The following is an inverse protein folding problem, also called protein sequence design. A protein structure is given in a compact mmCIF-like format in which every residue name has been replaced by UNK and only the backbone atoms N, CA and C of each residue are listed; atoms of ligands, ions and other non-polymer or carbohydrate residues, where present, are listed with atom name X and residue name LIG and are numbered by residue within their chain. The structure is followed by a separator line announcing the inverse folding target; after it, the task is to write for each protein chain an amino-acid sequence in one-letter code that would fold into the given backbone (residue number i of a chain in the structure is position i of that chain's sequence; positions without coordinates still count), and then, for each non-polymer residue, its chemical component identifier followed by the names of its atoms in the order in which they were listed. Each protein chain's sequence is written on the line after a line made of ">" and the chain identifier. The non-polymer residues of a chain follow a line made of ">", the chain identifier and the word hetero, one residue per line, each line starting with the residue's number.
data_IF_161140094783
#
_entry.id   IF_161140094783
#
_cell.length_a   1.000
_cell.length_b   1.000
_cell.length_c   1.000
_cell.angle_alpha   90.00
_cell.angle_beta   90.00
_cell.angle_gamma   90.00
#
_symmetry.space_group_name_H-M   'P 1'
#
loop_
_entity.id
_entity.type
_entity.pdbx_description
1 polymer ?
#
# COMPACT_ATOMS: atom_id res chain seq x y z
N UNK A 1 -10.50 1.97 -18.14
CA UNK A 1 -10.22 2.39 -17.71
C UNK A 1 -8.75 1.99 -16.71
N UNK A 2 -7.54 3.16 -16.85
CA UNK A 2 -5.93 3.08 -16.02
C UNK A 2 -6.50 3.03 -14.57
N UNK A 3 -5.23 2.75 -14.13
CA UNK A 3 -4.95 2.85 -12.47
C UNK A 3 -4.95 4.59 -12.21
N UNK A 4 -3.84 5.26 -12.90
CA UNK A 4 -3.06 6.64 -12.61
C UNK A 4 -4.75 6.79 -12.75
N UNK A 5 -5.54 7.44 -13.67
CA UNK A 5 -6.58 8.89 -13.45
C UNK A 5 -7.56 7.78 -12.37
N UNK A 6 -7.75 6.77 -12.37
CA UNK A 6 -8.87 6.63 -11.25
C UNK A 6 -8.13 6.82 -9.41
N UNK A 7 -7.04 6.79 -9.79
CA UNK A 7 -6.23 7.15 -8.13
C UNK A 7 -5.97 8.68 -8.27
N UNK A 8 -6.17 9.46 -9.12
CA UNK A 8 -5.80 10.84 -8.98
C UNK A 8 -7.03 11.19 -8.93
N UNK A 9 -8.13 10.64 -9.24
CA UNK A 9 -9.72 11.11 -9.12
C UNK A 9 -9.88 10.92 -7.60
N UNK A 10 -9.90 9.43 -7.51
CA UNK A 10 -9.57 9.36 -5.80
C UNK A 10 -9.33 10.15 -4.67
N UNK A 11 -8.13 10.74 -5.45
CA UNK A 11 -7.11 11.46 -4.74
C UNK A 11 -7.82 13.25 -4.30
N UNK A 12 -8.12 13.50 -5.52
CA UNK A 12 -8.46 14.84 -5.63
C UNK A 12 -10.26 15.00 -4.88
N UNK A 13 -11.32 13.50 -5.07
CA UNK A 13 -12.19 13.61 -4.60
C UNK A 13 -11.74 13.81 -3.00
N UNK A 14 -11.34 13.15 -2.33
CA UNK A 14 -11.01 13.22 -0.72
C UNK A 14 -9.86 13.74 -0.16
N UNK A 15 -9.53 14.58 -0.96
CA UNK A 15 -8.69 15.87 -1.14
C UNK A 15 -7.28 15.62 -0.11
N UNK A 16 -6.94 14.18 -0.67
CA UNK A 16 -5.80 13.84 -0.57
C UNK A 16 -4.42 14.22 -1.31
N UNK A 17 -3.22 14.55 -0.64
CA UNK A 17 -1.94 14.97 -1.06
C UNK A 17 -0.92 14.05 -0.99
N UNK A 18 -1.14 12.86 -0.57
CA UNK A 18 -0.24 12.00 -0.66
C UNK A 18 -0.94 10.73 -0.94
N UNK A 19 0.12 9.75 -2.29
CA UNK A 19 -0.52 8.64 -2.53
C UNK A 19 0.62 7.49 -2.45
N UNK A 20 0.48 6.70 -1.71
CA UNK A 20 1.48 5.21 -2.44
C UNK A 20 0.39 4.13 -3.22
N UNK A 21 1.42 3.60 -3.78
CA UNK A 21 1.36 2.23 -5.04
C UNK A 21 2.59 1.48 -4.04
N UNK A 22 2.01 0.47 -4.33
CA UNK A 22 2.70 -1.08 -3.39
C UNK A 22 1.95 -2.07 -4.25
N UNK A 23 2.74 -3.22 -3.76
CA UNK A 23 2.53 -4.72 -4.61
C UNK A 23 3.00 -5.05 -5.89
N UNK A 24 3.25 -6.27 -6.21
CA UNK A 24 4.10 -5.99 -7.51
C UNK A 24 3.78 -5.37 -8.82
N UNK A 25 3.08 -4.84 -9.14
CA UNK A 25 2.29 -3.75 -10.26
C UNK A 25 3.73 -2.82 -9.90
N UNK A 26 3.46 -2.36 -8.79
CA UNK A 26 4.06 -1.44 -8.72
C UNK A 26 5.80 -0.99 -8.94
N UNK A 27 6.14 -2.33 -9.29
CA UNK A 27 7.64 -3.21 -10.06
C UNK A 27 7.48 -2.26 -11.48
N UNK A 28 6.26 -2.06 -11.85
CA UNK A 28 6.50 -1.76 -13.50
C UNK A 28 7.07 -0.29 -13.39
N UNK A 29 8.01 -0.12 -14.21
CA UNK A 29 8.36 1.22 -14.37
C UNK A 29 7.76 2.61 -15.63
N UNK A 30 7.12 2.02 -16.38
CA UNK A 30 6.20 2.51 -17.06
C UNK A 30 4.64 3.07 -15.90
N UNK A 31 4.60 2.26 -14.78
CA UNK A 31 3.24 2.56 -14.18
C UNK A 31 3.67 3.31 -13.27
N UNK A 32 5.10 2.92 -12.88
CA UNK A 32 6.09 4.42 -12.09
C UNK A 32 6.18 5.85 -12.49
N UNK A 33 6.56 6.00 -13.88
CA UNK A 33 6.80 7.25 -14.42
C UNK A 33 5.39 7.72 -14.64
N UNK A 34 4.20 7.07 -14.96
CA UNK A 34 3.00 8.06 -15.23
C UNK A 34 2.42 8.34 -13.94
N UNK A 35 2.60 7.30 -12.81
CA UNK A 35 2.25 8.36 -11.57
C UNK A 35 3.15 9.36 -10.90
N UNK A 36 4.13 8.94 -11.45
CA UNK A 36 5.25 10.25 -10.79
C UNK A 36 4.90 11.74 -11.63
N UNK A 37 4.44 11.73 -13.03
CA UNK A 37 4.34 12.74 -13.55
C UNK A 37 2.47 13.35 -13.05
N UNK A 38 2.16 12.13 -12.67
CA UNK A 38 0.47 12.72 -11.93
C UNK A 38 0.45 13.13 -11.08
N UNK A 39 1.46 12.91 -10.23
CA UNK A 39 1.31 13.36 -8.87
C UNK A 39 1.83 14.80 -8.55
N UNK A 40 2.98 15.10 -9.44
CA UNK A 40 4.01 16.34 -9.38
C UNK A 40 2.93 17.22 -9.84
N UNK A 41 1.93 17.22 -11.29
CA UNK A 41 0.85 18.44 -12.17
C UNK A 41 0.19 18.06 -10.83
N UNK A 42 -0.21 17.39 -9.89
CA UNK A 42 -1.25 17.72 -8.69
C UNK A 42 -0.82 18.02 -7.21
N UNK A 43 0.49 18.22 -7.50
CA UNK A 43 0.81 19.07 -6.32
C UNK A 43 0.96 17.94 -4.82
N UNK A 44 0.71 16.75 -5.31
CA UNK A 44 0.78 15.12 -4.27
C UNK A 44 2.30 14.32 -4.62
N UNK A 45 2.32 14.30 -3.03
CA UNK A 45 3.43 13.50 -2.35
C UNK A 45 3.32 11.61 -2.97
N UNK A 46 4.47 11.05 -4.06
CA UNK A 46 4.25 10.21 -4.32
C UNK A 46 4.88 8.86 -3.16
N UNK A 47 4.90 7.83 -2.69
CA UNK A 47 5.41 7.19 -2.20
C UNK A 47 5.47 5.54 -3.12
N UNK A 48 6.88 5.32 -3.60
CA UNK A 48 6.45 3.68 -4.23
C UNK A 48 7.67 3.32 -3.42
N UNK A 49 8.14 1.96 -2.93
CA UNK A 49 8.67 1.19 -2.46
C UNK A 49 10.45 0.83 -3.64
N UNK A 50 11.42 0.19 -2.63
CA UNK A 50 12.24 -0.05 -3.87
C UNK A 50 11.78 -1.30 -4.57
N UNK A 51 12.38 -1.36 -5.33
CA UNK A 51 11.62 -2.54 -6.47
C UNK A 51 11.75 -3.94 -5.48
N UNK A 52 12.98 -4.13 -4.82
CA UNK A 52 13.13 -5.38 -3.93
C UNK A 52 12.26 -5.44 -3.10
N UNK A 53 11.25 -4.68 -2.63
CA UNK A 53 10.32 -4.57 -1.75
C UNK A 53 8.46 -4.03 -2.24
N UNK A 54 8.55 -4.38 -3.45
CA UNK A 54 7.45 -4.66 -4.19
C UNK A 54 6.12 -5.83 -4.28
N UNK A 55 6.89 -6.83 -4.41
CA UNK A 55 6.50 -7.93 -4.42
C UNK A 55 6.46 -8.74 -2.73
N UNK A 56 5.78 -9.54 -2.72
CA UNK A 56 5.80 -10.41 -1.91
C UNK A 56 6.54 -10.75 -0.89
N UNK A 57 7.28 -10.03 0.73
CA UNK A 57 8.48 -10.35 1.34
C UNK A 57 8.00 -10.38 2.60
N UNK A 58 9.43 -11.32 3.64
CA UNK A 58 9.29 -11.18 4.94
C UNK A 58 9.17 -9.87 5.98
N UNK A 59 10.16 -9.19 4.94
CA UNK A 59 9.91 -7.61 5.53
C UNK A 59 8.53 -6.73 5.89
N UNK A 60 7.97 -6.88 5.07
CA UNK A 60 6.95 -6.02 5.07
C UNK A 60 6.24 -7.01 6.15
N UNK A 61 5.98 -8.23 6.48
CA UNK A 61 4.75 -8.79 7.34
C UNK A 61 5.85 -8.88 8.72
N UNK A 62 7.03 -8.63 8.80
CA UNK A 62 7.66 -8.47 10.05
C UNK A 62 7.66 -6.38 10.35
N UNK A 63 7.49 -5.52 9.93
CA UNK A 63 6.88 -4.55 9.93
C UNK A 63 5.37 -4.29 10.02
N UNK A 64 4.83 -4.78 9.58
CA UNK A 64 3.26 -5.23 10.06
C UNK A 64 3.24 -5.65 11.74
N UNK A 65 3.75 -6.99 11.69
CA UNK A 65 3.95 -7.26 13.22
C UNK A 65 4.75 -6.33 13.97
N UNK A 66 5.74 -5.43 13.72
CA UNK A 66 5.99 -4.83 14.64
C UNK A 66 5.08 -3.44 15.22
N UNK A 67 4.31 -3.20 13.84
CA UNK A 67 3.28 -2.36 14.75
C UNK A 67 2.08 -2.70 15.15
N UNK A 68 1.59 -3.42 14.76
CA UNK A 68 0.61 -4.47 15.68
C UNK A 68 1.01 -4.93 16.59
N UNK A 69 2.43 -5.21 17.22
CA UNK A 69 2.25 -5.31 18.47
C UNK A 69 2.46 -4.38 19.65
N UNK A 70 2.91 -3.28 18.40
CA UNK A 70 3.29 -1.73 19.47
C UNK A 70 1.55 -1.39 19.68
N UNK A 71 0.75 -1.82 18.37
CA UNK A 71 -0.65 -1.19 18.97
C UNK A 71 -1.16 -2.49 20.56
N UNK A 72 -0.26 -3.10 20.57
CA UNK A 72 -1.05 -3.89 21.79
C UNK A 72 -1.91 -5.58 21.36
N UNK A 73 -1.55 -6.01 19.92
CA UNK A 73 -2.61 -6.59 18.94
C UNK A 73 -1.63 -7.49 19.29
N UNK A 74 -1.88 -8.77 19.90
CA UNK A 74 -0.74 -10.52 20.17
C UNK A 74 -1.66 -11.28 19.65
N UNK A 75 -1.19 -12.33 19.40
CA UNK A 75 -2.04 -13.90 19.36
C UNK A 75 -1.89 -15.00 20.07
N UNK A 76 -2.55 -15.53 20.73
CA UNK A 76 -2.59 -16.55 21.26
C UNK A 76 -2.12 -18.16 20.21
N UNK A 77 -1.66 -19.27 20.98
CA UNK A 77 -1.67 -20.45 20.61
C UNK A 77 -2.73 -20.75 19.51
N UNK A 78 -3.72 -20.50 19.58
CA UNK A 78 -5.05 -20.87 18.62
C UNK A 78 -4.96 -20.20 17.55
N UNK A 79 -4.06 -19.34 17.09
CA UNK A 79 -4.39 -18.36 15.90
C UNK A 79 -3.87 -19.10 14.72
N UNK A 80 -4.60 -18.99 13.64
CA UNK A 80 -4.98 -20.19 12.45
C UNK A 80 -4.74 -19.14 10.82
N UNK A 81 -4.28 -19.73 10.01
CA UNK A 81 -4.51 -18.92 8.60
C UNK A 81 -5.98 -18.62 7.91
N UNK A 82 -5.94 -17.53 7.64
CA UNK A 82 -7.33 -17.70 6.77
C UNK A 82 -6.96 -17.52 5.17
N UNK A 83 -7.46 -18.24 4.57
CA UNK A 83 -7.25 -18.07 3.01
C UNK A 83 -7.92 -16.66 2.50
N UNK A 84 -9.00 -16.10 2.99
CA UNK A 84 -9.54 -15.24 2.13
C UNK A 84 -9.83 -14.18 3.46
N UNK A 85 -9.41 -13.32 3.79
CA UNK A 85 -9.49 -12.62 4.86
C UNK A 85 -9.51 -10.74 3.96
N UNK A 86 -10.76 -10.34 4.57
CA UNK A 86 -10.77 -8.62 3.81
C UNK A 86 -9.93 -7.87 4.62
N UNK A 87 -9.87 -6.85 3.90
CA UNK A 87 -8.70 -5.19 4.55
C UNK A 87 -9.37 -4.83 5.35
N UNK A 88 -10.82 -4.68 5.83
CA UNK A 88 -11.61 -4.04 6.81
C UNK A 88 -11.76 -4.72 7.91
N UNK A 89 -11.28 -6.32 8.19
CA UNK A 89 -11.53 -6.97 9.40
C UNK A 89 -10.02 -6.89 10.04
N UNK A 90 -8.98 -5.90 9.58
CA UNK A 90 -7.55 -6.04 10.36
C UNK A 90 -7.54 -4.87 11.40
N UNK A 91 -8.60 -4.14 11.82
CA UNK A 91 -9.12 -3.00 12.09
C UNK A 91 -9.81 -3.66 13.68
N UNK A 92 -9.21 -3.72 14.57
CA UNK A 92 -10.06 -4.44 15.75
C UNK A 92 -9.17 -4.76 17.42
#
# INVERSE_FOLDING_TARGET
>A
ESLVPRTMAAAAELGYKKIAVAGGVAANSRIRADFAAAAEKAGAQLFVPPLRLCGDNAAMIGCQGYYEFLAGHTAGPELNAYATMPLEKQIG
#
